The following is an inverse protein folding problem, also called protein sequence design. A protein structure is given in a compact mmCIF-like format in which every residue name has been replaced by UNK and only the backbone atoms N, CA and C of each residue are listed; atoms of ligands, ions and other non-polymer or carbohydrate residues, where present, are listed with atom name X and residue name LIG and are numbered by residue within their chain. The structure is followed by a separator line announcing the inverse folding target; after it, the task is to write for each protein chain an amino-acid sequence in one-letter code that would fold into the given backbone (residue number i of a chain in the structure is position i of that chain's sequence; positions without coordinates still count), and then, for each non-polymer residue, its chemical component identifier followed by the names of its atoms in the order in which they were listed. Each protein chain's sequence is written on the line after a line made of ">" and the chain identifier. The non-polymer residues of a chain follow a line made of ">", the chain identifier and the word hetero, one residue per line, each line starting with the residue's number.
data_IF_366840052473
#
_entry.id   IF_366840052473
#
_cell.length_a   1.000
_cell.length_b   1.000
_cell.length_c   1.000
_cell.angle_alpha   90.00
_cell.angle_beta   90.00
_cell.angle_gamma   90.00
#
_symmetry.space_group_name_H-M   'P 1'
#
loop_
_entity.id
_entity.type
_entity.pdbx_description
1 polymer ?
#
# COMPACT_ATOMS: atom_id res chain seq x y z
N UNK A 1 -14.44 -9.31 -2.61
CA UNK A 1 -13.61 -9.55 -1.72
C UNK A 1 -13.33 -8.78 -0.67
N UNK A 2 -14.07 -9.41 0.42
CA UNK A 2 -13.95 -8.63 2.22
C UNK A 2 -12.62 -8.37 2.17
N UNK A 3 -11.67 -7.67 1.65
CA UNK A 3 -10.45 -7.57 2.67
C UNK A 3 -10.97 -6.72 3.95
N UNK A 4 -11.01 -7.48 4.79
CA UNK A 4 -11.03 -7.56 6.46
C UNK A 4 -9.66 -6.16 6.67
N UNK A 5 -10.04 -5.55 7.63
CA UNK A 5 -8.84 -4.52 8.15
C UNK A 5 -7.85 -5.15 8.43
N UNK A 6 -8.12 -6.47 9.16
CA UNK A 6 -6.74 -7.23 9.33
C UNK A 6 -5.85 -7.40 7.74
N UNK A 7 -6.05 -7.57 6.72
CA UNK A 7 -5.18 -7.90 5.45
C UNK A 7 -4.38 -6.87 5.26
N UNK A 8 -3.03 -7.25 5.18
CA UNK A 8 -1.91 -6.02 4.72
C UNK A 8 -2.16 -6.23 2.83
N UNK A 9 -2.77 -5.18 2.49
CA UNK A 9 -3.17 -4.50 1.42
C UNK A 9 -2.99 -2.74 0.81
N UNK A 10 -2.70 -2.76 0.13
CA UNK A 10 -2.20 -1.35 -0.92
C UNK A 10 -3.05 -1.37 -1.76
N UNK A 11 -3.18 -0.52 -2.34
CA UNK A 11 -3.66 0.21 -3.98
C UNK A 11 -2.39 0.97 -4.27
N UNK A 12 -2.08 0.87 -5.40
CA UNK A 12 -0.60 1.22 -6.32
C UNK A 12 -1.47 2.57 -7.44
N UNK A 13 -0.84 3.89 -7.25
CA UNK A 13 -1.09 4.27 -8.80
C UNK A 13 -1.08 4.45 -9.79
N UNK A 14 -1.95 4.81 -10.47
CA UNK A 14 -2.57 3.93 -11.98
C UNK A 14 -1.52 4.08 -12.58
N UNK A 15 -0.74 4.49 -13.10
CA UNK A 15 0.45 3.93 -13.51
C UNK A 15 1.66 3.10 -12.85
N UNK A 16 1.77 2.70 -11.81
CA UNK A 16 2.33 1.62 -10.83
C UNK A 16 1.75 0.90 -11.31
N UNK A 17 -0.01 0.49 -10.94
CA UNK A 17 -0.69 -0.64 -11.44
C UNK A 17 -0.96 -1.28 -12.35
N UNK A 18 -0.30 -0.18 -13.18
CA UNK A 18 0.12 -0.68 -14.74
C UNK A 18 -1.35 -1.88 -15.46
N UNK A 19 -2.34 -1.48 -15.17
CA UNK A 19 -3.74 -2.02 -15.89
C UNK A 19 -4.12 -3.07 -15.05
N UNK A 20 -3.55 -3.09 -13.70
CA UNK A 20 -3.81 -4.56 -12.97
C UNK A 20 -2.16 -5.74 -13.43
N UNK A 21 -1.40 -5.67 -14.04
CA UNK A 21 0.18 -5.87 -14.11
C UNK A 21 0.50 -6.62 -12.68
N UNK A 22 0.45 -5.66 -11.39
CA UNK A 22 1.01 -6.20 -9.92
C UNK A 22 -0.09 -6.40 -9.27
N UNK A 23 -1.72 -6.47 -9.41
CA UNK A 23 -2.71 -7.27 -8.94
C UNK A 23 -2.36 -8.40 -8.46
N UNK A 24 -3.04 -8.24 -7.31
CA UNK A 24 -2.27 -9.80 -6.51
C UNK A 24 -0.78 -10.57 -6.67
N UNK A 25 -0.11 -9.66 -6.37
CA UNK A 25 1.52 -9.56 -6.22
C UNK A 25 1.76 -8.86 -4.63
N UNK A 26 2.67 -9.66 -4.14
CA UNK A 26 3.36 -8.50 -2.57
C UNK A 26 4.24 -7.41 -3.15
N UNK A 27 4.09 -6.37 -2.26
CA UNK A 27 5.09 -5.27 -2.80
C UNK A 27 5.72 -5.45 -1.25
N UNK A 28 7.01 -5.37 -0.73
CA UNK A 28 7.30 -4.37 0.10
C UNK A 28 7.73 -2.80 0.41
N UNK A 29 7.18 -2.59 1.24
CA UNK A 29 7.17 -0.97 1.63
C UNK A 29 7.68 -0.98 2.70
N UNK A 30 8.64 -0.21 2.53
CA UNK A 30 10.01 0.46 3.54
C UNK A 30 9.75 1.69 3.71
N UNK A 31 9.38 2.49 4.88
CA UNK A 31 9.72 3.57 5.33
C UNK A 31 11.17 4.08 5.89
N UNK A 32 11.56 5.14 4.17
CA UNK A 32 13.24 5.14 4.78
C UNK A 32 14.04 5.79 5.86
N UNK A 33 13.35 6.67 6.91
CA UNK A 33 13.33 7.31 8.09
C UNK A 33 13.30 6.07 9.46
N UNK A 34 12.53 5.11 9.35
CA UNK A 34 12.72 4.14 10.46
C UNK A 34 13.74 3.28 10.05
N UNK A 35 13.47 2.95 8.79
CA UNK A 35 13.87 1.25 8.73
C UNK A 35 12.65 0.37 8.17
N UNK A 36 11.79 0.53 8.76
CA UNK A 36 11.18 -0.79 9.11
C UNK A 36 10.36 -1.03 7.91
N UNK A 37 9.25 -2.04 7.86
CA UNK A 37 8.98 -2.57 6.44
C UNK A 37 8.36 -3.46 6.75
N UNK A 38 6.34 -3.34 5.64
CA UNK A 38 5.95 -4.42 5.44
C UNK A 38 5.65 -4.91 4.11
N UNK A 39 5.60 -6.12 4.17
CA UNK A 39 5.18 -6.85 2.97
C UNK A 39 3.45 -6.95 3.02
N UNK A 40 3.12 -6.53 1.54
CA UNK A 40 1.61 -6.46 1.48
C UNK A 40 1.29 -6.04 0.26
N UNK A 41 -0.24 -7.07 -0.06
CA UNK A 41 -0.70 -7.25 -1.64
C UNK A 41 -1.25 -6.47 -2.21
N UNK A 42 -0.74 -6.60 -3.41
CA UNK A 42 -1.55 -5.05 -4.22
C UNK A 42 -3.13 -5.65 -4.40
N UNK A 43 -3.97 -4.95 -4.30
CA UNK A 43 -5.40 -5.34 -4.10
C UNK A 43 -6.20 -4.31 -4.68
N UNK A 44 -5.73 -2.94 -5.15
CA UNK A 44 -6.25 -2.10 -5.91
C UNK A 44 -5.58 -1.25 -7.02
N UNK A 45 -5.68 -0.55 -7.87
CA UNK A 45 -5.41 0.79 -8.18
C UNK A 45 -6.24 1.87 -7.28
N UNK A 46 -5.28 3.04 -6.96
CA UNK A 46 -5.44 4.47 -6.49
C UNK A 46 -5.42 5.27 -7.72
N UNK A 47 -6.60 6.00 -8.81
CA UNK A 47 -6.58 7.06 -9.36
C UNK A 47 -6.51 8.35 -8.90
N UNK A 48 -6.78 8.65 -7.55
CA UNK A 48 -6.72 9.58 -6.74
C UNK A 48 -5.56 9.71 -5.90
N UNK A 49 -4.32 9.30 -6.14
CA UNK A 49 -3.17 9.40 -5.51
C UNK A 49 -2.71 10.47 -5.81
N UNK A 50 -1.97 11.20 -4.85
CA UNK A 50 -1.09 12.79 -5.62
C UNK A 50 -0.01 12.57 -6.60
N UNK A 51 0.24 11.69 -6.74
CA UNK A 51 1.23 11.04 -7.18
C UNK A 51 1.47 9.83 -7.03
N UNK A 52 3.00 9.48 -8.03
CA UNK A 52 3.34 8.35 -8.26
C UNK A 52 3.89 7.63 -6.84
N UNK A 53 3.93 8.20 -6.10
CA UNK A 53 4.92 7.94 -4.42
C UNK A 53 3.89 7.99 -3.64
N UNK A 54 2.59 8.23 -3.94
CA UNK A 54 1.63 7.80 -2.97
C UNK A 54 0.94 6.46 -2.96
N UNK A 55 1.18 5.72 -1.84
CA UNK A 55 1.02 4.43 -1.99
C UNK A 55 -0.74 4.18 -1.13
N UNK A 56 -1.16 4.19 -0.99
CA UNK A 56 -2.76 3.95 -0.37
C UNK A 56 -2.53 2.67 0.18
N UNK A 57 -2.50 2.18 1.91
CA UNK A 57 -2.33 1.91 2.52
C UNK A 57 -3.82 1.04 3.35
N UNK A 58 -4.02 -0.68 3.62
CA UNK A 58 -4.53 -0.62 4.85
C UNK A 58 -4.50 -0.21 6.36
N UNK A 59 -5.23 -0.35 7.20
CA UNK A 59 -4.59 0.83 8.27
C UNK A 59 -3.61 -0.45 8.80
N UNK A 60 -3.91 -1.10 9.36
CA UNK A 60 -2.45 -2.64 9.39
C UNK A 60 -1.80 -2.75 8.92
N UNK A 61 -1.48 -2.40 7.17
CA UNK A 61 -0.15 -2.18 6.99
C UNK A 61 0.44 -1.25 7.21
N UNK A 62 -0.47 0.02 7.18
CA UNK A 62 0.27 1.49 7.82
C UNK A 62 0.83 1.52 9.19
N UNK A 63 0.19 0.96 10.19
CA UNK A 63 0.21 1.07 11.76
C UNK A 63 1.45 0.49 11.80
N UNK A 64 2.12 -0.96 11.35
CA UNK A 64 2.92 -1.91 11.14
C UNK A 64 4.68 -0.79 10.54
N UNK A 65 4.77 0.16 10.39
CA UNK A 65 5.81 0.77 9.64
C UNK A 65 5.58 2.12 10.01
N UNK A 66 4.76 3.12 10.38
CA UNK A 66 4.23 4.38 10.87
C UNK A 66 3.32 4.33 11.99
N UNK A 67 2.63 5.59 12.83
CA UNK A 67 1.44 5.77 13.49
C UNK A 67 1.02 6.82 12.85
N UNK A 68 -0.59 6.54 13.05
CA UNK A 68 -2.11 7.29 12.84
C UNK A 68 -1.72 8.63 12.56
N UNK A 69 -0.50 9.16 13.62
CA UNK A 69 -0.63 10.61 13.42
C UNK A 69 0.37 11.20 11.92
N UNK A 70 1.10 10.14 11.95
CA UNK A 70 1.96 10.66 10.63
C UNK A 70 1.85 9.99 9.03
N UNK A 71 0.12 9.79 8.87
CA UNK A 71 -0.49 9.41 7.61
C UNK A 71 -1.51 10.80 7.29
#
# INVERSE_FOLDING_TARGET
>A
FSSSDTDYIVALPTKTYANGAHCGKYVRVTRPSTGKSVVAMVADSCPTCYNNESIDMSYVAFTSIATEEEG
#
